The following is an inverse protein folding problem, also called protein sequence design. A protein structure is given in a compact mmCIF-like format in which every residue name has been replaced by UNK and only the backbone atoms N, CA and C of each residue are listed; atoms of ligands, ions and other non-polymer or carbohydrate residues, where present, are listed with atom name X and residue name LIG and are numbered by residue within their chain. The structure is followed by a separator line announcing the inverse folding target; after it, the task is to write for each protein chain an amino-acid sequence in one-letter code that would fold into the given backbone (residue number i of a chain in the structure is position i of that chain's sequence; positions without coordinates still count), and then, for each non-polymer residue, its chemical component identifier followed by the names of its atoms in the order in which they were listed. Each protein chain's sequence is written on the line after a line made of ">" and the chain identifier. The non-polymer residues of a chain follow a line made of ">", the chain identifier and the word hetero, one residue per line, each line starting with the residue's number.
data_IF_692464710476
#
_entry.id   IF_692464710476
#
_cell.length_a   1.000
_cell.length_b   1.000
_cell.length_c   1.000
_cell.angle_alpha   90.00
_cell.angle_beta   90.00
_cell.angle_gamma   90.00
#
_symmetry.space_group_name_H-M   'P 1'
#
loop_
_entity.id
_entity.type
_entity.pdbx_description
1 polymer ?
#
# COMPACT_ATOMS: atom_id res chain seq x y z
N UNK A 1 -37.06 19.58 -15.33
CA UNK A 1 -37.63 20.73 -15.23
C UNK A 1 -35.79 21.52 -15.47
N UNK A 2 -35.68 22.72 -16.15
CA UNK A 2 -34.58 23.60 -16.38
C UNK A 2 -34.30 24.25 -15.20
N UNK A 3 -35.64 25.00 -14.49
CA UNK A 3 -35.77 25.85 -13.85
C UNK A 3 -36.98 25.62 -12.33
N UNK A 4 -36.62 25.91 -11.32
CA UNK A 4 -37.33 26.19 -10.22
C UNK A 4 -37.54 27.08 -9.34
N UNK A 5 -38.21 27.44 -8.75
CA UNK A 5 -38.39 29.27 -8.14
C UNK A 5 -39.27 28.61 -7.29
N UNK A 6 -38.76 29.52 -5.73
CA UNK A 6 -39.04 29.66 -4.03
C UNK A 6 -39.50 30.64 -3.53
N UNK A 7 -40.77 30.75 -3.29
CA UNK A 7 -40.68 32.11 -2.61
C UNK A 7 -40.65 32.01 -1.47
N UNK A 8 -39.49 32.49 -1.04
CA UNK A 8 -38.65 32.33 0.64
C UNK A 8 -39.03 33.31 1.38
N UNK A 9 -39.78 33.84 2.14
CA UNK A 9 -39.59 35.18 3.42
C UNK A 9 -38.54 35.48 3.92
N UNK A 10 -38.07 36.41 4.52
CA UNK A 10 -36.64 36.51 5.40
C UNK A 10 -37.59 35.76 6.60
N UNK A 11 -36.12 35.12 7.06
CA UNK A 11 -36.24 33.49 8.38
C UNK A 11 -35.11 32.41 7.85
N UNK A 12 -35.10 31.45 8.47
CA UNK A 12 -34.28 30.76 8.30
C UNK A 12 -35.70 29.44 7.29
N UNK A 13 -34.90 28.59 6.29
CA UNK A 13 -35.47 27.82 5.47
C UNK A 13 -35.26 26.59 4.76
N UNK A 14 -35.55 25.56 5.17
CA UNK A 14 -35.39 24.23 4.51
C UNK A 14 -35.89 23.90 2.66
N UNK A 15 -35.42 23.83 2.05
CA UNK A 15 -35.90 23.24 0.72
C UNK A 15 -35.14 21.68 0.89
N UNK A 16 -35.52 21.28 -0.12
CA UNK A 16 -35.23 20.18 -0.19
C UNK A 16 -36.06 19.75 -1.68
N UNK A 17 -34.63 19.85 -3.05
CA UNK A 17 -35.54 19.31 -4.28
C UNK A 17 -34.79 18.14 -4.41
N UNK A 18 -35.29 17.11 -5.09
CA UNK A 18 -34.90 15.82 -5.49
C UNK A 18 -35.48 15.79 -7.00
N UNK A 19 -34.33 15.58 -8.41
CA UNK A 19 -34.61 14.77 -9.07
C UNK A 19 -33.16 13.89 -9.18
N UNK A 20 -34.16 12.88 -10.51
CA UNK A 20 -33.43 11.97 -10.76
C UNK A 20 -33.02 12.65 -12.60
N UNK A 21 -32.06 12.50 -12.91
CA UNK A 21 -30.62 12.39 -14.12
C UNK A 21 -30.12 11.21 -14.55
N UNK A 22 -30.54 11.02 -15.92
CA UNK A 22 -30.43 9.24 -16.71
C UNK A 22 -29.42 9.87 -17.09
N UNK A 23 -27.83 9.28 -15.88
CA UNK A 23 -26.25 9.63 -16.68
C UNK A 23 -25.67 8.24 -16.17
N UNK A 24 -25.20 7.31 -17.12
CA UNK A 24 -24.72 6.05 -16.25
C UNK A 24 -23.56 6.40 -15.57
N UNK A 25 -23.14 5.94 -14.46
CA UNK A 25 -21.56 6.05 -14.13
C UNK A 25 -20.71 5.85 -14.71
N UNK A 26 -19.78 6.65 -15.94
CA UNK A 26 -18.45 5.94 -16.49
C UNK A 26 -17.13 6.47 -15.98
N UNK A 27 -16.59 6.20 -17.04
CA UNK A 27 -15.12 6.47 -16.33
C UNK A 27 -14.65 7.97 -16.01
N UNK A 28 -15.34 8.65 -16.27
CA UNK A 28 -15.53 10.17 -15.86
C UNK A 28 -17.09 10.50 -15.77
N UNK A 29 -16.92 10.62 -13.83
CA UNK A 29 -18.29 11.14 -13.34
C UNK A 29 -18.11 12.88 -13.14
N UNK A 30 -19.13 13.03 -13.46
CA UNK A 30 -19.04 14.34 -13.13
C UNK A 30 -20.24 15.44 -12.51
N UNK A 31 -19.91 15.84 -11.39
CA UNK A 31 -21.54 16.25 -11.18
C UNK A 31 -22.34 17.41 -11.73
N UNK A 32 -23.85 17.46 -12.01
CA UNK A 32 -24.50 18.45 -12.80
C UNK A 32 -24.19 19.68 -12.51
N UNK A 33 -24.25 20.78 -13.42
CA UNK A 33 -24.24 21.62 -13.52
C UNK A 33 -25.12 22.06 -12.86
N UNK A 34 -25.39 22.74 -11.83
CA UNK A 34 -26.65 23.50 -10.91
C UNK A 34 -26.11 25.51 -10.78
N UNK A 35 -27.25 25.96 -11.06
CA UNK A 35 -26.58 27.61 -10.73
C UNK A 35 -28.22 27.96 -9.76
N UNK A 36 -27.69 28.45 -8.57
CA UNK A 36 -28.66 29.21 -7.46
C UNK A 36 -29.31 30.36 -8.09
N UNK A 37 -28.49 31.00 -9.14
CA UNK A 37 -28.66 32.39 -9.97
C UNK A 37 -28.64 33.35 -8.62
N UNK A 38 -27.87 32.78 -7.59
CA UNK A 38 -27.62 34.15 -6.57
C UNK A 38 -26.37 33.42 -5.71
N UNK A 39 -25.58 34.67 -5.26
CA UNK A 39 -24.25 34.20 -4.49
C UNK A 39 -24.88 33.24 -3.42
N UNK A 40 -24.26 32.34 -3.40
CA UNK A 40 -23.92 31.45 -2.15
C UNK A 40 -23.27 31.11 -1.11
N UNK A 41 -23.15 30.96 0.30
CA UNK A 41 -21.74 30.44 1.16
C UNK A 41 -22.22 29.20 1.59
N UNK A 42 -21.18 29.46 2.02
CA UNK A 42 -21.21 27.19 2.26
C UNK A 42 -21.49 26.39 2.03
N UNK A 43 -21.18 26.64 0.52
CA UNK A 43 -21.70 25.22 -0.45
C UNK A 43 -21.04 23.75 0.04
N UNK A 44 -22.06 22.87 0.28
CA UNK A 44 -21.62 21.72 0.13
C UNK A 44 -21.94 20.79 -0.98
N UNK A 45 -21.11 20.18 -1.63
CA UNK A 45 -21.41 19.28 -2.88
C UNK A 45 -20.89 18.09 -1.96
N UNK A 46 -21.52 16.82 -2.29
CA UNK A 46 -21.85 15.53 -1.46
C UNK A 46 -21.91 14.28 -2.86
N UNK A 47 -20.74 13.69 -3.20
CA UNK A 47 -21.02 12.06 -4.18
C UNK A 47 -20.66 11.30 -3.86
N UNK A 48 -21.82 10.44 -4.16
CA UNK A 48 -21.90 9.19 -3.61
C UNK A 48 -21.74 8.25 -4.97
N UNK A 49 -20.40 7.00 -4.60
CA UNK A 49 -19.40 6.62 -5.48
C UNK A 49 -20.42 5.06 -5.42
N UNK A 50 -20.60 4.20 -6.65
CA UNK A 50 -20.41 2.87 -6.03
C UNK A 50 -19.79 1.86 -5.89
N UNK A 51 -20.05 0.78 -5.17
CA UNK A 51 -19.11 0.16 -4.15
C UNK A 51 -17.80 -0.65 -5.24
N UNK A 52 -18.90 -1.27 -6.36
CA UNK A 52 -18.22 -1.95 -7.22
C UNK A 52 -16.79 -0.73 -8.45
N UNK A 53 -16.60 0.70 -7.99
CA UNK A 53 -15.76 1.75 -8.57
C UNK A 53 -14.30 1.56 -8.04
N UNK A 54 -13.34 1.83 -8.69
CA UNK A 54 -11.99 1.72 -8.69
C UNK A 54 -11.88 3.20 -8.45
N UNK A 55 -11.44 4.21 -7.46
CA UNK A 55 -11.62 5.59 -8.02
C UNK A 55 -10.52 5.96 -7.76
N UNK A 56 -9.78 6.51 -9.02
CA UNK A 56 -8.34 6.23 -9.50
C UNK A 56 -7.85 8.37 -9.21
N UNK A 57 -8.69 9.29 -9.75
CA UNK A 57 -8.38 10.87 -9.69
C UNK A 57 -9.79 11.21 -9.44
N UNK A 58 -9.40 12.44 -8.33
CA UNK A 58 -10.47 13.35 -8.09
C UNK A 58 -10.02 14.68 -8.25
N UNK A 59 -10.71 15.30 -9.09
CA UNK A 59 -10.75 16.90 -9.36
C UNK A 59 -11.62 17.22 -9.21
N UNK A 60 -11.65 19.23 -8.28
CA UNK A 60 -12.66 19.78 -7.98
C UNK A 60 -11.90 21.24 -7.93
N UNK A 61 -12.35 22.29 -8.31
CA UNK A 61 -12.20 24.04 -8.50
C UNK A 61 -12.32 24.53 -6.98
N UNK A 62 -11.39 23.36 -5.55
CA UNK A 62 -11.45 24.31 -4.77
C UNK A 62 -10.21 23.69 -4.25
N UNK A 63 -9.48 24.38 -2.99
CA UNK A 63 -8.17 23.86 -2.59
C UNK A 63 -8.65 22.96 -1.28
N UNK A 64 -10.46 22.95 -1.16
CA UNK A 64 -10.98 22.20 -0.34
C UNK A 64 -11.34 20.60 -0.60
N UNK A 65 -10.62 20.38 -2.05
CA UNK A 65 -11.27 19.48 -2.97
C UNK A 65 -10.42 17.56 -2.05
N UNK A 66 -11.18 16.74 -1.96
CA UNK A 66 -10.71 15.49 -1.77
C UNK A 66 -9.64 15.01 -2.75
N UNK A 67 -8.34 14.31 -2.07
CA UNK A 67 -6.95 14.36 -2.98
C UNK A 67 -6.90 12.74 -2.84
N UNK A 68 -6.33 11.56 -3.88
CA UNK A 68 -6.64 10.73 -3.77
C UNK A 68 -5.00 10.55 -3.54
N UNK A 69 -4.68 9.99 -1.77
CA UNK A 69 -3.03 9.97 -1.83
C UNK A 69 -2.22 9.11 -2.08
N UNK A 70 -2.79 7.55 -2.79
CA UNK A 70 -2.12 6.48 -2.89
C UNK A 70 -1.09 6.88 -4.47
N UNK A 71 -1.47 8.01 -4.97
CA UNK A 71 -0.17 8.01 -5.73
C UNK A 71 0.99 8.96 -5.55
N UNK A 72 0.97 9.69 -4.80
CA UNK A 72 2.10 10.03 -3.77
C UNK A 72 2.65 8.99 -3.19
N UNK A 73 1.98 8.23 -2.79
CA UNK A 73 2.43 7.12 -2.30
C UNK A 73 3.56 6.05 -3.22
N UNK A 74 2.62 5.59 -4.16
CA UNK A 74 3.21 4.93 -5.41
C UNK A 74 4.97 5.50 -5.67
N UNK A 75 4.86 7.17 -5.82
CA UNK A 75 6.01 7.85 -6.00
C UNK A 75 6.63 7.34 -4.90
N UNK A 76 6.26 7.41 -3.78
CA UNK A 76 7.45 7.16 -2.63
C UNK A 76 8.12 5.48 -2.86
N UNK A 77 6.90 4.66 -3.19
CA UNK A 77 7.34 3.26 -3.47
C UNK A 77 8.47 3.19 -4.47
N UNK A 78 8.40 4.25 -5.66
CA UNK A 78 9.08 4.05 -7.52
C UNK A 78 10.67 4.49 -6.31
N UNK A 79 10.89 5.50 -5.48
CA UNK A 79 11.92 5.92 -4.76
C UNK A 79 12.39 4.68 -4.50
N UNK A 80 11.75 4.70 -3.27
CA UNK A 80 12.34 2.84 -2.69
C UNK A 80 12.85 2.14 -3.34
N UNK A 81 11.95 1.64 -4.67
CA UNK A 81 12.20 0.59 -5.19
C UNK A 81 13.81 0.78 -5.94
N UNK A 82 13.46 1.86 -6.29
CA UNK A 82 15.12 2.21 -7.07
C UNK A 82 16.21 2.34 -6.03
N UNK A 83 16.19 2.56 -5.05
CA UNK A 83 17.31 3.04 -3.91
C UNK A 83 17.70 1.58 -4.26
N UNK A 84 16.52 0.44 -3.35
CA UNK A 84 16.49 -0.60 -2.64
C UNK A 84 17.55 -1.99 -4.06
N UNK A 85 16.26 -1.61 -4.99
CA UNK A 85 17.08 -2.49 -6.19
C UNK A 85 18.31 -1.32 -6.61
N UNK A 86 19.08 -0.73 -5.77
CA UNK A 86 20.73 -0.53 -6.54
C UNK A 86 21.45 -1.08 -5.12
N UNK A 87 21.16 -2.07 -4.28
CA UNK A 87 21.93 -2.80 -4.02
C UNK A 87 22.20 -4.05 -4.18
N UNK A 88 23.31 -4.73 -4.53
CA UNK A 88 23.80 -5.91 -5.10
C UNK A 88 23.59 -7.01 -3.74
N UNK A 89 23.21 -6.97 -3.00
CA UNK A 89 22.83 -7.80 -1.72
C UNK A 89 21.57 -8.78 -2.17
N UNK A 90 20.89 -8.69 -3.08
CA UNK A 90 19.90 -9.22 -3.30
C UNK A 90 19.70 -9.69 -4.71
N UNK A 91 18.97 -10.73 -5.38
CA UNK A 91 18.89 -11.22 -6.66
C UNK A 91 17.83 -10.38 -7.18
N UNK A 92 16.96 -9.41 -6.51
CA UNK A 92 15.94 -9.10 -6.65
C UNK A 92 16.32 -7.40 -7.97
N UNK A 93 16.13 -7.74 -9.03
CA UNK A 93 15.94 -6.62 -10.01
C UNK A 93 15.07 -5.49 -9.78
N UNK A 94 15.65 -3.97 -10.01
CA UNK A 94 14.88 -2.80 -10.09
C UNK A 94 13.40 -3.51 -10.10
N UNK A 95 13.05 -3.77 -11.62
CA UNK A 95 11.64 -4.34 -11.65
C UNK A 95 10.88 -4.93 -10.66
N UNK A 96 11.85 -5.93 -9.77
CA UNK A 96 10.82 -7.18 -8.97
C UNK A 96 10.62 -6.23 -7.70
N UNK A 97 11.69 -4.89 -7.56
CA UNK A 97 11.54 -4.47 -6.21
C UNK A 97 10.38 -3.63 -6.30
N UNK A 98 10.34 -2.74 -7.56
CA UNK A 98 9.52 -1.97 -7.69
C UNK A 98 8.03 -2.67 -7.82
N UNK A 99 7.74 -4.05 -8.60
CA UNK A 99 6.51 -4.97 -8.12
C UNK A 99 6.16 -5.74 -7.00
N UNK A 100 7.19 -5.72 -6.20
CA UNK A 100 7.35 -6.19 -4.83
C UNK A 100 6.35 -4.72 -3.82
N UNK A 101 6.72 -3.93 -3.80
CA UNK A 101 6.47 -2.74 -3.07
C UNK A 101 5.05 -2.42 -3.76
N UNK A 102 4.63 -2.43 -4.98
CA UNK A 102 3.87 -2.03 -5.63
C UNK A 102 2.20 -2.49 -4.54
N UNK A 103 2.76 -4.36 -4.88
CA UNK A 103 1.45 -5.28 -4.15
C UNK A 103 1.84 -4.67 -2.27
N UNK A 104 2.69 -4.74 -1.70
CA UNK A 104 3.15 -4.51 -0.73
C UNK A 104 2.49 -2.91 0.38
N UNK A 105 1.82 -1.96 -1.18
CA UNK A 105 1.01 -0.86 -0.21
C UNK A 105 -0.20 -1.48 0.23
N UNK A 106 -0.57 -2.47 -0.36
CA UNK A 106 -1.95 -3.16 0.27
C UNK A 106 -1.85 -3.25 1.65
N UNK A 107 -0.18 -3.58 2.49
CA UNK A 107 -0.42 -3.96 3.80
C UNK A 107 -0.01 -2.35 4.69
N UNK A 108 0.24 -2.51 5.81
CA UNK A 108 1.09 -1.26 6.46
C UNK A 108 2.39 -1.02 6.92
N UNK A 109 2.79 -0.41 6.44
CA UNK A 109 4.18 0.53 6.02
C UNK A 109 4.89 -0.96 7.33
N UNK A 110 5.19 -1.10 7.86
CA UNK A 110 5.87 -1.87 9.14
C UNK A 110 5.38 -3.14 8.07
N UNK A 111 4.71 -3.70 8.06
CA UNK A 111 4.63 -5.25 7.72
C UNK A 111 5.75 -5.55 5.91
N UNK A 112 5.42 -4.29 5.43
CA UNK A 112 5.94 -3.66 4.16
C UNK A 112 7.53 -3.74 4.38
N UNK A 113 8.22 -2.96 5.23
CA UNK A 113 9.83 -2.71 5.75
C UNK A 113 10.28 -4.01 5.94
N UNK A 114 8.93 -4.89 7.35
CA UNK A 114 9.95 -6.20 7.54
C UNK A 114 9.77 -7.47 6.92
N UNK A 115 8.86 -7.38 5.43
CA UNK A 115 8.98 -7.99 4.23
C UNK A 115 10.12 -8.04 3.96
N UNK A 116 10.74 -6.38 3.16
CA UNK A 116 11.87 -5.94 2.37
C UNK A 116 13.40 -6.36 3.41
N UNK A 117 12.65 -5.97 5.13
CA UNK A 117 14.27 -6.68 5.96
C UNK A 117 14.77 -7.88 5.74
N UNK A 118 13.48 -8.68 5.82
CA UNK A 118 13.80 -9.93 5.54
C UNK A 118 14.79 -10.70 4.09
N UNK A 119 13.95 -9.87 3.38
CA UNK A 119 14.97 -10.53 1.54
C UNK A 119 16.83 -9.79 1.99
N UNK A 120 16.75 -8.69 2.43
CA UNK A 120 18.06 -7.71 2.79
C UNK A 120 18.93 -8.64 3.96
N UNK A 121 18.29 -9.58 4.87
CA UNK A 121 18.78 -10.19 5.69
C UNK A 121 19.44 -11.39 5.57
N UNK A 122 18.49 -12.11 4.19
CA UNK A 122 19.17 -13.21 3.75
C UNK A 122 20.45 -12.91 2.56
N UNK A 123 19.97 -11.59 1.72
CA UNK A 123 21.09 -11.57 1.55
C UNK A 123 22.57 -10.74 1.61
N UNK A 124 22.35 -10.27 3.28
CA UNK A 124 23.94 -10.11 3.93
C UNK A 124 24.18 -10.62 4.92
N UNK A 125 23.36 -12.28 4.84
CA UNK A 125 24.02 -13.22 5.78
C UNK A 125 25.65 -13.72 5.34
N UNK A 126 25.88 -13.20 3.89
CA UNK A 126 26.85 -14.14 3.65
C UNK A 126 28.07 -13.13 4.31
N UNK A 127 27.87 -11.62 4.01
CA UNK A 127 28.61 -10.88 5.17
C UNK A 127 29.11 -10.55 6.12
N UNK A 128 28.51 -10.96 6.53
CA UNK A 128 27.84 -10.75 8.21
C UNK A 128 27.91 -11.89 9.42
N UNK A 129 28.57 -13.35 7.97
CA UNK A 129 28.55 -14.59 9.01
C UNK A 129 29.43 -14.49 10.26
N UNK A 130 29.39 -14.58 11.36
CA UNK A 130 30.18 -14.62 12.39
C UNK A 130 31.00 -15.67 12.30
N UNK A 131 32.54 -15.06 12.07
CA UNK A 131 33.89 -16.42 12.26
C UNK A 131 33.82 -17.05 13.06
N UNK A 132 33.46 -16.68 14.58
CA UNK A 132 34.04 -17.24 15.90
C UNK A 132 32.29 -17.57 16.87
N UNK A 133 32.46 -18.52 17.55
CA UNK A 133 31.32 -19.03 18.77
C UNK A 133 29.99 -19.33 17.66
N UNK A 134 29.65 -20.28 17.86
CA UNK A 134 29.02 -21.61 18.07
C UNK A 134 27.25 -20.97 18.40
N UNK A 135 27.19 -20.45 19.41
CA UNK A 135 26.01 -19.80 20.06
C UNK A 135 25.53 -18.50 18.74
N UNK A 136 26.42 -17.76 18.82
CA UNK A 136 26.00 -16.50 17.83
C UNK A 136 25.51 -16.45 16.67
N UNK A 137 25.99 -17.72 15.73
CA UNK A 137 25.77 -18.56 14.67
C UNK A 137 24.25 -19.05 14.57
N UNK A 138 24.25 -20.17 15.45
CA UNK A 138 22.96 -20.71 15.96
C UNK A 138 21.71 -19.76 16.06
N UNK A 139 22.09 -18.50 17.04
CA UNK A 139 21.11 -17.37 17.18
C UNK A 139 20.95 -16.02 15.97
N UNK A 140 21.84 -16.56 15.06
CA UNK A 140 21.51 -15.80 13.78
C UNK A 140 20.42 -16.69 13.07
N UNK A 141 20.95 -17.66 13.11
CA UNK A 141 19.88 -18.73 12.26
C UNK A 141 19.15 -18.87 12.41
N UNK A 142 18.18 -18.88 13.56
CA UNK A 142 17.08 -19.11 14.32
C UNK A 142 16.64 -17.73 14.17
N UNK A 143 17.29 -16.15 14.05
CA UNK A 143 16.35 -14.94 13.97
C UNK A 143 16.14 -15.15 12.76
N UNK A 144 16.80 -15.50 11.45
CA UNK A 144 16.72 -15.56 9.96
C UNK A 144 14.91 -16.45 10.03
N UNK A 145 15.44 -17.56 10.44
CA UNK A 145 14.09 -18.31 10.51
C UNK A 145 12.85 -17.86 10.85
N UNK A 146 13.02 -17.24 11.86
CA UNK A 146 11.46 -16.34 12.16
C UNK A 146 11.56 -15.39 11.16
N UNK A 147 12.55 -15.02 10.81
CA UNK A 147 12.37 -13.38 9.85
C UNK A 147 11.79 -13.92 8.63
N UNK A 148 12.20 -15.14 8.14
CA UNK A 148 11.62 -15.16 7.37
C UNK A 148 9.96 -16.16 7.24
N UNK A 149 9.60 -16.79 8.51
CA UNK A 149 8.59 -17.04 8.30
C UNK A 149 7.63 -15.30 8.74
N UNK A 150 8.23 -14.63 9.08
CA UNK A 150 7.23 -13.54 9.17
C UNK A 150 7.15 -12.47 7.63
N UNK A 151 8.07 -12.90 7.07
CA UNK A 151 8.29 -12.23 5.44
C UNK A 151 7.02 -12.69 4.37
N UNK A 152 7.12 -14.57 5.23
CA UNK A 152 6.34 -15.27 3.93
C UNK A 152 4.80 -14.12 4.73
N UNK A 153 4.67 -14.46 5.87
CA UNK A 153 2.95 -14.11 6.31
C UNK A 153 2.48 -12.60 5.58
N UNK A 154 3.43 -11.82 5.99
CA UNK A 154 3.20 -10.32 5.36
C UNK A 154 3.07 -10.22 3.81
N UNK A 155 3.78 -10.91 3.00
CA UNK A 155 3.44 -11.41 1.62
C UNK A 155 2.31 -12.07 1.76
N UNK A 156 1.51 -13.41 2.62
CA UNK A 156 0.27 -13.71 2.59
C UNK A 156 -0.67 -12.92 2.63
N UNK A 157 -0.30 -11.76 3.80
CA UNK A 157 -1.49 -10.89 4.15
C UNK A 157 -1.44 -9.80 3.06
N UNK A 158 -0.56 -9.88 2.10
CA UNK A 158 -0.72 -8.59 1.27
C UNK A 158 -1.67 -9.20 -0.38
N UNK A 159 -1.67 -10.55 -0.23
CA UNK A 159 -1.76 -11.40 -1.48
C UNK A 159 -3.51 -11.36 -1.27
N UNK A 160 -3.99 -11.37 0.31
CA UNK A 160 -5.08 -11.58 0.99
C UNK A 160 -5.92 -10.22 0.93
N UNK A 161 -5.45 -9.21 1.18
CA UNK A 161 -5.69 -7.94 1.59
C UNK A 161 -5.84 -7.55 -0.47
N UNK A 162 -4.83 -7.85 -1.51
CA UNK A 162 -4.89 -7.14 -2.77
C UNK A 162 -5.98 -8.08 -3.33
N UNK A 163 -6.32 -9.24 -3.07
CA UNK A 163 -7.70 -10.00 -3.89
C UNK A 163 -8.75 -9.50 -3.32
N UNK A 164 -8.82 -9.39 -2.02
CA UNK A 164 -10.09 -9.90 -1.39
C UNK A 164 -10.60 -8.31 -0.85
N UNK A 165 -9.48 -7.65 -0.61
CA UNK A 165 -10.10 -6.06 0.41
C UNK A 165 -10.02 -5.18 -0.76
N UNK A 166 -10.61 -4.05 -0.46
CA UNK A 166 -11.37 -2.87 -1.17
C UNK A 166 -10.03 -2.14 -1.30
N UNK A 167 -9.72 -1.26 -2.70
CA UNK A 167 -8.37 -0.62 -3.48
C UNK A 167 -7.85 0.53 -1.76
N UNK A 168 -6.86 0.48 -1.52
CA UNK A 168 -6.59 1.19 -0.41
C UNK A 168 -6.08 2.80 -1.49
N UNK A 169 -6.76 3.29 -2.18
CA UNK A 169 -6.61 4.76 -2.44
C UNK A 169 -6.47 5.74 -1.69
N UNK A 170 -6.31 5.65 -0.60
CA UNK A 170 -5.92 7.01 0.59
C UNK A 170 -6.69 7.98 0.65
N UNK A 171 -7.82 8.28 -0.14
CA UNK A 171 -8.83 9.32 -0.30
C UNK A 171 -9.05 9.91 1.06
N UNK A 172 -8.45 11.20 1.13
CA UNK A 172 -8.24 11.91 2.28
C UNK A 172 -9.10 13.44 2.01
N UNK A 173 -9.10 14.18 3.11
CA UNK A 173 -9.71 15.05 2.78
C UNK A 173 -11.33 15.63 3.54
N UNK A 174 -11.82 16.61 4.11
CA UNK A 174 -13.24 17.10 4.61
C UNK A 174 -14.18 15.89 4.41
N UNK A 175 -13.53 14.48 5.33
CA UNK A 175 -14.32 13.60 5.78
C UNK A 175 -14.16 12.86 4.50
N UNK A 176 -13.66 12.78 3.13
CA UNK A 176 -14.30 11.73 2.48
C UNK A 176 -13.53 10.45 2.33
N UNK A 177 -14.38 9.71 1.72
CA UNK A 177 -13.94 8.01 1.87
C UNK A 177 -13.74 7.85 0.54
N UNK A 178 -13.35 6.44 -0.03
CA UNK A 178 -13.35 6.07 -1.41
C UNK A 178 -14.57 6.02 -1.82
N UNK A 179 -15.66 5.92 -1.07
CA UNK A 179 -17.42 5.72 -1.88
C UNK A 179 -18.17 7.10 -1.54
N UNK A 180 -17.26 8.33 -0.85
CA UNK A 180 -18.19 9.28 -0.23
C UNK A 180 -17.37 10.68 -0.48
N UNK A 181 -17.16 11.70 -1.37
CA UNK A 181 -16.86 12.47 -1.73
C UNK A 181 -17.18 13.07 -1.22
N UNK A 182 -17.03 14.50 -0.22
CA UNK A 182 -17.41 16.09 -0.41
C UNK A 182 -16.47 16.93 -0.47
N UNK A 183 -16.83 18.32 -1.44
CA UNK A 183 -16.60 18.64 -1.45
C UNK A 183 -17.19 20.26 -1.06
N UNK A 184 -16.35 21.08 -0.44
CA UNK A 184 -16.96 22.74 0.02
C UNK A 184 -16.14 23.74 -0.43
N UNK A 185 -17.21 24.66 -0.47
CA UNK A 185 -16.71 25.87 -1.49
C UNK A 185 -17.57 26.91 -0.33
N UNK A 186 -16.16 27.75 -0.16
CA UNK A 186 -16.79 28.53 1.04
C UNK A 186 -17.92 29.87 0.45
N UNK A 187 -17.56 30.10 -0.70
CA UNK A 187 -18.57 31.15 -1.17
C UNK A 187 -18.55 30.88 -3.49
N UNK A 188 -19.71 30.97 -3.84
CA UNK A 188 -20.33 30.71 -4.96
C UNK A 188 -20.81 31.95 -5.52
N UNK A 189 -20.96 32.24 -7.06
CA UNK A 189 -21.45 33.79 -7.25
C UNK A 189 -22.83 32.95 -7.69
N UNK A 190 -23.14 31.93 -8.32
CA UNK A 190 -24.38 31.48 -8.34
C UNK A 190 -24.30 30.25 -8.83
N UNK A 191 -23.23 29.69 -9.90
CA UNK A 191 -22.92 28.44 -11.03
C UNK A 191 -21.95 27.75 -9.48
N UNK A 192 -22.44 26.61 -9.07
CA UNK A 192 -21.82 25.56 -8.02
C UNK A 192 -20.40 24.71 -9.22
N UNK A 193 -19.30 25.15 -8.83
CA UNK A 193 -18.34 24.79 -9.88
C UNK A 193 -18.21 22.97 -9.89
N UNK A 194 -18.19 22.53 -11.07
CA UNK A 194 -18.43 20.77 -11.18
C UNK A 194 -16.93 20.05 -10.21
N UNK A 195 -17.43 19.22 -9.68
CA UNK A 195 -16.78 18.11 -9.02
C UNK A 195 -16.49 16.98 -10.29
N UNK A 196 -15.54 16.62 -10.64
CA UNK A 196 -15.04 15.34 -11.65
C UNK A 196 -14.45 14.50 -10.81
N UNK A 197 -14.77 12.96 -11.14
CA UNK A 197 -14.20 12.33 -10.73
C UNK A 197 -13.63 10.55 -11.56
N UNK A 198 -12.20 10.76 -11.77
CA UNK A 198 -12.06 9.33 -12.58
C UNK A 198 -12.02 8.12 -11.70
N UNK A 199 -12.65 6.91 -12.63
CA UNK A 199 -12.90 6.02 -12.02
C UNK A 199 -12.81 4.73 -13.12
N UNK A 200 -12.61 3.48 -12.71
CA UNK A 200 -12.31 2.17 -13.94
C UNK A 200 -13.01 1.23 -12.61
N UNK A 201 -13.67 0.05 -13.11
CA UNK A 201 -14.44 -0.79 -12.77
C UNK A 201 -13.56 -1.35 -11.49
N UNK A 202 -14.18 -2.04 -10.48
CA UNK A 202 -13.30 -2.86 -9.55
C UNK A 202 -12.89 -4.27 -10.09
N UNK A 203 -13.33 -4.73 -11.45
CA UNK A 203 -12.52 -5.62 -12.05
C UNK A 203 -11.61 -5.42 -12.27
N UNK A 204 -11.15 -4.18 -12.92
CA UNK A 204 -9.65 -3.62 -13.42
C UNK A 204 -8.52 -3.93 -12.61
N UNK A 205 -9.34 -3.12 -10.99
CA UNK A 205 -8.13 -3.64 -10.06
C UNK A 205 -7.73 -5.07 -10.02
N UNK A 206 -8.87 -5.96 -9.92
CA UNK A 206 -8.71 -7.25 -9.23
C UNK A 206 -7.88 -8.45 -10.43
N UNK A 207 -8.16 -7.83 -11.64
CA UNK A 207 -7.27 -8.41 -12.68
C UNK A 207 -5.51 -8.30 -12.53
N UNK A 208 -5.24 -6.67 -12.29
CA UNK A 208 -3.82 -6.07 -12.00
C UNK A 208 -3.55 -7.10 -10.77
N UNK A 209 -4.21 -7.38 -9.70
CA UNK A 209 -4.07 -7.77 -8.75
C UNK A 209 -3.66 -9.29 -8.68
N UNK A 210 -4.84 -9.94 -9.41
CA UNK A 210 -4.35 -11.37 -9.82
C UNK A 210 -3.38 -11.51 -10.31
N UNK A 211 -2.90 -10.82 -11.77
CA UNK A 211 -1.50 -10.87 -12.20
C UNK A 211 -0.54 -10.38 -11.22
N UNK A 212 -0.42 -9.52 -10.83
CA UNK A 212 0.53 -9.05 -9.58
C UNK A 212 0.71 -10.58 -8.30
N UNK A 213 -0.53 -11.15 -8.25
CA UNK A 213 -0.31 -12.39 -7.21
C UNK A 213 0.33 -14.07 -8.05
N UNK A 214 -0.20 -13.95 -9.04
CA UNK A 214 0.47 -15.19 -9.71
C UNK A 214 2.36 -15.07 -10.34
N UNK A 215 2.37 -13.78 -10.67
CA UNK A 215 3.46 -13.08 -10.87
C UNK A 215 4.94 -13.30 -9.39
N UNK A 216 4.23 -12.87 -8.03
CA UNK A 216 4.37 -13.20 -7.08
C UNK A 216 4.71 -14.45 -6.55
N UNK A 217 3.89 -15.48 -6.69
CA UNK A 217 4.02 -17.19 -6.57
C UNK A 217 5.18 -17.34 -7.01
N UNK A 218 5.65 -16.80 -8.66
CA UNK A 218 6.42 -17.92 -9.19
C UNK A 218 7.83 -16.99 -8.87
N UNK A 219 8.11 -15.65 -8.41
CA UNK A 219 9.07 -14.80 -8.09
C UNK A 219 9.60 -15.91 -6.60
N UNK A 220 8.42 -16.11 -5.45
CA UNK A 220 8.51 -16.37 -4.60
C UNK A 220 9.29 -17.86 -4.56
N UNK A 221 9.01 -18.35 -5.16
CA UNK A 221 9.23 -19.68 -5.50
C UNK A 221 11.25 -19.70 -5.87
N UNK A 222 11.42 -18.95 -7.14
CA UNK A 222 12.71 -18.63 -7.28
C UNK A 222 13.70 -17.63 -5.71
N UNK A 223 13.14 -16.96 -4.98
CA UNK A 223 13.27 -16.35 -3.45
C UNK A 223 13.64 -17.46 -2.80
N UNK A 224 12.71 -18.46 -2.51
CA UNK A 224 12.78 -19.44 -1.44
C UNK A 224 14.12 -20.34 -1.96
N UNK A 225 14.07 -20.52 -3.00
CA UNK A 225 15.42 -21.68 -4.36
C UNK A 225 16.60 -21.15 -3.25
N UNK A 226 16.77 -19.60 -3.66
CA UNK A 226 17.76 -18.68 -2.98
C UNK A 226 18.08 -18.68 -2.12
N UNK A 227 16.98 -18.54 -1.27
CA UNK A 227 17.26 -18.26 0.06
C UNK A 227 17.89 -19.45 1.12
N UNK A 228 17.19 -20.57 0.37
CA UNK A 228 17.98 -22.20 1.32
C UNK A 228 19.43 -22.43 0.77
N UNK A 229 19.52 -22.16 -0.26
CA UNK A 229 20.96 -22.15 -1.00
C UNK A 229 21.55 -20.82 0.31
N UNK A 230 21.34 -20.02 0.10
CA UNK A 230 22.13 -18.81 1.35
C UNK A 230 22.31 -19.14 2.73
N UNK A 231 21.14 -19.74 2.65
CA UNK A 231 21.14 -20.47 4.19
C UNK A 231 21.52 -21.76 4.81
N UNK A 232 22.05 -22.78 4.03
CA UNK A 232 22.34 -23.65 4.21
C UNK A 232 24.32 -23.60 3.71
N UNK A 233 24.55 -22.49 2.78
CA UNK A 233 26.03 -22.32 2.22
C UNK A 233 26.96 -22.22 3.17
N UNK A 234 28.55 -22.52 3.99
CA UNK A 234 29.12 -22.90 4.83
C UNK A 234 28.53 -23.73 6.40
N UNK A 235 27.15 -24.15 6.07
CA UNK A 235 27.03 -25.48 6.90
C UNK A 235 25.68 -24.22 7.78
N UNK A 236 24.44 -25.41 7.83
CA UNK A 236 23.43 -25.11 8.14
C UNK A 236 23.30 -24.41 9.99
N UNK A 237 24.23 -25.96 10.35
CA UNK A 237 23.96 -25.46 12.03
C UNK A 237 25.44 -25.91 12.57
N UNK A 238 26.23 -25.07 13.44
CA UNK A 238 27.12 -25.45 14.07
C UNK A 238 27.05 -26.40 15.06
N UNK A 239 27.72 -27.36 15.25
CA UNK A 239 27.97 -28.18 16.31
C UNK A 239 28.36 -27.56 17.49
N UNK A 240 27.93 -27.96 19.00
CA UNK A 240 29.23 -27.47 20.01
C UNK A 240 29.99 -28.15 20.13
N UNK A 241 31.43 -27.13 20.11
CA UNK A 241 32.44 -27.84 20.44
C UNK A 241 32.40 -27.42 21.85
N UNK A 242 32.60 -28.18 22.21
CA UNK A 242 32.97 -28.29 23.97
C UNK A 242 34.14 -28.12 23.91
N UNK A 243 35.22 -27.24 24.21
CA UNK A 243 36.26 -27.13 24.88
C UNK A 243 36.58 -28.04 26.28
N UNK A 244 36.53 -29.22 26.39
CA UNK A 244 36.82 -30.06 27.69
C UNK A 244 38.11 -29.44 28.12
N UNK A 245 38.43 -28.33 28.93
CA UNK A 245 39.63 -28.07 29.11
C UNK A 245 40.78 -29.17 29.80
N UNK A 246 41.39 -29.73 28.95
CA UNK A 246 42.45 -30.97 29.60
C UNK A 246 42.68 -30.41 30.85
N UNK A 247 42.46 -31.28 31.85
CA UNK A 247 43.78 -30.86 33.32
C UNK A 247 44.61 -31.27 33.06
N UNK A 248 45.66 -30.15 33.30
CA UNK A 248 47.03 -29.52 33.04
C UNK A 248 47.63 -30.84 33.86
N UNK A 249 47.87 -32.48 33.59
CA UNK A 249 49.08 -32.77 34.56
C UNK A 249 49.86 -32.46 34.68
N UNK A 250 50.05 -32.38 36.55
CA UNK A 250 51.35 -32.08 36.93
C UNK A 250 52.19 -33.36 37.17
N UNK A 251 53.78 -32.77 36.94
CA UNK A 251 54.71 -33.59 36.77
C UNK A 251 54.32 -33.74 38.18
N UNK A 252 54.55 -35.44 38.46
CA UNK A 252 54.72 -35.81 39.61
C UNK A 252 56.68 -36.18 39.92
N UNK A 253 57.19 -35.29 40.10
CA UNK A 253 58.59 -35.98 40.66
C UNK A 253 58.46 -36.06 42.26
N UNK A 254 59.42 -36.37 42.89
CA UNK A 254 60.64 -36.81 43.25
C UNK A 254 61.57 -37.95 42.19
#
# INVERSE_FOLDING_TARGET
>A
PVRVEFPVKPGAHDVRLAWRHDTAVSALSTSPAVDLGHEAANVRVTMELPRDRWTLLIFGNTPLSPVVGFWSHLAFILAAALILGSFRATPLTRRQWFLLALGLSQISSPEAMLAAAWLFALGLRQRCAPEKGWFVFDAMQIGLVVLTLAGLSCLYTAIERGLLGDPLMQVSGNGSTAGHLVFTFDRVAGAIPRAMVVSAPLAAYRLAMLAWSLWMALALLSWIKWGVARFTEGGAWRRPVWRLRRPSRRPTDP
#
